data_IF_552004623473
#
_entry.id   IF_552004623473
#
_cell.length_a   1.000
_cell.length_b   1.000
_cell.length_c   1.000
_cell.angle_alpha   90.00
_cell.angle_beta   90.00
_cell.angle_gamma   90.00
#
_symmetry.space_group_name_H-M   'P 1'
#
loop_
_entity.id
_entity.type
_entity.pdbx_description
1 polymer ?
#
# COMPACT_ATOMS: atom_id res chain seq x y z
N UNK A 1 -42.26 38.51 -5.29
CA UNK A 1 -40.12 38.43 -5.13
C UNK A 1 -39.97 37.67 -3.75
N UNK A 2 -40.62 38.20 -2.44
CA UNK A 2 -40.48 37.22 -1.42
C UNK A 2 -40.26 36.19 -1.31
N UNK A 3 -41.37 35.15 -1.65
CA UNK A 3 -41.72 33.80 -1.58
C UNK A 3 -40.47 33.29 -2.40
N UNK A 4 -40.10 33.44 -3.33
CA UNK A 4 -39.10 32.72 -3.76
C UNK A 4 -37.78 32.45 -2.87
N UNK A 5 -37.30 33.49 -2.38
CA UNK A 5 -35.62 33.60 -1.40
C UNK A 5 -36.07 32.63 -0.26
N UNK A 6 -36.79 32.62 -0.04
CA UNK A 6 -37.28 31.97 1.20
C UNK A 6 -37.45 30.09 1.21
N UNK A 7 -37.77 29.79 -0.38
CA UNK A 7 -37.88 28.06 -0.33
C UNK A 7 -36.19 28.05 -1.06
N UNK A 8 -35.75 28.92 -1.70
CA UNK A 8 -34.24 28.86 -2.00
C UNK A 8 -33.63 28.51 -1.19
N UNK A 9 -33.74 29.18 0.07
CA UNK A 9 -32.65 29.37 1.44
C UNK A 9 -32.57 27.71 2.40
N UNK A 10 -34.44 27.65 1.92
CA UNK A 10 -34.60 26.23 2.91
C UNK A 10 -34.09 25.24 2.31
N UNK A 11 -34.19 24.77 1.04
CA UNK A 11 -33.16 23.88 -0.03
C UNK A 11 -31.74 23.65 0.28
N UNK A 12 -30.94 25.01 0.45
CA UNK A 12 -29.49 24.85 0.41
C UNK A 12 -29.16 24.33 2.15
N UNK A 13 -30.57 24.90 3.16
CA UNK A 13 -30.36 24.65 4.26
C UNK A 13 -30.24 22.77 4.72
N UNK A 14 -31.18 21.92 3.97
CA UNK A 14 -32.00 20.61 4.04
C UNK A 14 -30.88 20.07 2.84
N UNK A 15 -29.84 20.23 2.02
CA UNK A 15 -28.85 20.01 1.23
C UNK A 15 -27.64 19.71 2.14
N UNK A 16 -27.53 20.40 3.02
CA UNK A 16 -25.87 20.45 4.10
C UNK A 16 -26.19 19.62 4.89
N UNK A 17 -27.35 19.78 5.65
CA UNK A 17 -27.32 18.30 6.87
C UNK A 17 -27.41 16.53 6.61
N UNK A 18 -27.67 16.16 5.34
CA UNK A 18 -27.50 15.33 4.79
C UNK A 18 -25.82 14.21 4.71
N UNK A 19 -25.09 15.06 5.15
CA UNK A 19 -23.41 14.76 4.85
C UNK A 19 -22.62 14.43 5.71
N UNK A 20 -23.33 15.31 6.88
CA UNK A 20 -22.90 15.13 8.31
C UNK A 20 -23.35 13.95 9.56
N UNK A 21 -23.38 12.37 8.84
CA UNK A 21 -23.39 11.48 9.74
C UNK A 21 -22.11 11.11 9.71
N UNK A 22 -21.46 12.16 11.36
CA UNK A 22 -20.01 10.99 11.92
C UNK A 22 -20.18 9.72 11.80
N UNK A 23 -20.02 8.82 10.83
CA UNK A 23 -19.27 7.43 11.09
C UNK A 23 -18.60 7.47 12.02
N UNK A 24 -18.07 7.06 13.11
CA UNK A 24 -16.83 6.85 14.31
C UNK A 24 -16.32 5.81 14.20
N UNK A 25 -16.74 5.50 13.19
CA UNK A 25 -16.33 4.16 12.59
C UNK A 25 -15.12 4.12 10.94
N UNK A 26 -15.48 4.93 10.29
CA UNK A 26 -14.03 5.05 9.51
C UNK A 26 -13.09 5.90 9.48
N UNK A 27 -12.49 5.45 10.44
CA UNK A 27 -10.73 5.67 11.28
C UNK A 27 -10.04 5.29 9.99
N UNK A 28 -9.84 5.00 8.84
CA UNK A 28 -8.68 5.07 7.89
C UNK A 28 -9.36 5.55 6.71
N UNK A 29 -9.02 6.69 6.29
CA UNK A 29 -9.03 8.05 4.77
C UNK A 29 -7.94 7.90 4.49
N UNK A 30 -6.99 6.99 4.10
CA UNK A 30 -6.17 6.89 3.19
C UNK A 30 -6.07 7.80 1.44
N UNK A 31 -5.72 8.31 0.83
CA UNK A 31 -5.11 8.67 -0.46
C UNK A 31 -3.93 8.72 -1.06
N UNK A 32 -3.99 8.02 -2.40
CA UNK A 32 -3.05 7.80 -3.38
C UNK A 32 -2.98 8.69 -4.21
N UNK A 33 -1.91 9.29 -4.94
CA UNK A 33 -1.72 9.87 -5.93
C UNK A 33 -0.51 9.48 -6.61
N UNK A 34 -1.06 9.13 -8.01
CA UNK A 34 -0.02 9.17 -9.08
C UNK A 34 0.02 9.85 -10.45
N UNK A 35 0.86 9.85 -10.93
CA UNK A 35 1.54 10.50 -12.07
C UNK A 35 2.85 10.11 -12.77
N UNK A 36 1.99 9.50 -14.51
CA UNK A 36 2.78 9.10 -15.30
C UNK A 36 3.63 10.31 -15.96
N UNK A 37 4.89 9.84 -16.43
CA UNK A 37 6.08 10.46 -16.68
C UNK A 37 5.82 11.78 -17.94
N UNK A 38 4.80 11.22 -18.68
CA UNK A 38 4.51 12.51 -19.66
C UNK A 38 3.33 13.90 -19.37
N UNK A 39 2.45 12.84 -17.82
CA UNK A 39 1.28 13.82 -17.24
C UNK A 39 2.12 15.16 -16.46
N UNK A 40 3.69 14.95 -16.34
CA UNK A 40 4.50 15.80 -15.49
C UNK A 40 5.16 16.77 -16.33
N UNK A 41 5.40 17.93 -16.29
CA UNK A 41 6.14 18.94 -16.33
C UNK A 41 7.28 18.93 -17.01
N UNK A 42 8.49 18.14 -15.93
CA UNK A 42 9.80 17.51 -16.09
C UNK A 42 9.69 16.02 -16.54
N UNK A 43 9.04 15.07 -17.16
CA UNK A 43 9.07 14.47 -17.09
C UNK A 43 9.29 13.16 -15.98
N UNK A 44 8.74 13.70 -14.62
CA UNK A 44 9.32 12.89 -13.17
C UNK A 44 7.85 12.00 -13.26
N UNK A 45 8.04 11.12 -13.04
CA UNK A 45 6.61 10.23 -12.15
C UNK A 45 6.93 10.37 -10.70
N UNK A 46 5.74 10.16 -9.98
CA UNK A 46 5.37 11.00 -9.27
C UNK A 46 4.34 9.73 -8.51
N UNK A 47 4.44 9.58 -6.92
CA UNK A 47 3.33 8.70 -6.06
C UNK A 47 3.34 9.65 -4.90
N UNK A 48 2.48 9.92 -4.36
CA UNK A 48 2.35 10.39 -3.04
C UNK A 48 0.96 9.40 -2.39
N UNK A 49 1.03 9.86 -0.69
CA UNK A 49 0.19 8.79 -0.66
C UNK A 49 -0.04 9.66 1.07
N UNK A 50 -1.21 9.52 2.13
CA UNK A 50 -1.50 9.98 3.13
C UNK A 50 -1.96 8.88 3.86
N UNK A 51 -1.83 8.64 5.19
CA UNK A 51 -2.11 7.62 5.80
C UNK A 51 -2.95 8.09 6.82
N UNK A 52 -4.53 7.63 7.36
CA UNK A 52 -5.36 8.16 8.76
C UNK A 52 -5.24 7.19 9.45
N UNK A 53 -4.29 6.83 10.77
CA UNK A 53 -4.19 6.26 11.49
C UNK A 53 -3.38 5.97 12.72
N UNK A 54 -3.49 5.20 13.59
CA UNK A 54 -2.23 4.76 14.94
C UNK A 54 -1.14 4.24 14.32
N UNK A 55 -0.27 5.11 13.22
CA UNK A 55 1.02 4.27 13.20
C UNK A 55 1.97 5.64 14.50
N UNK A 56 3.39 4.60 14.14
CA UNK A 56 4.27 5.59 14.47
C UNK A 56 4.79 6.76 13.40
N UNK A 57 5.14 8.13 14.57
CA UNK A 57 5.34 9.26 13.36
C UNK A 57 6.89 9.52 13.32
N UNK A 58 7.67 8.29 13.68
CA UNK A 58 8.98 8.49 13.68
C UNK A 58 9.80 8.16 12.00
N UNK A 59 10.51 8.93 11.34
CA UNK A 59 11.01 8.34 9.75
C UNK A 59 12.70 8.06 10.58
N UNK A 60 13.22 7.11 9.85
CA UNK A 60 14.33 6.49 9.78
C UNK A 60 15.42 6.26 8.37
N UNK A 61 16.14 5.83 8.47
CA UNK A 61 17.13 5.29 7.00
C UNK A 61 17.43 3.80 7.62
N UNK A 62 17.04 2.96 6.50
CA UNK A 62 17.55 1.17 7.23
C UNK A 62 18.66 1.44 5.82
N UNK A 63 20.01 1.31 6.63
CA UNK A 63 20.94 1.48 5.29
C UNK A 63 21.13 -0.03 4.60
N UNK A 64 21.58 -0.05 3.69
CA UNK A 64 21.86 -1.15 2.80
C UNK A 64 22.65 -2.27 3.05
N UNK A 65 22.66 -3.52 3.11
CA UNK A 65 23.31 -4.70 3.59
C UNK A 65 23.60 -5.80 2.93
N UNK A 66 24.78 -6.42 3.42
CA UNK A 66 25.34 -7.59 2.42
C UNK A 66 24.82 -8.75 3.40
N UNK A 67 24.34 -9.80 2.32
CA UNK A 67 23.81 -11.13 3.47
C UNK A 67 25.18 -12.09 3.05
N UNK A 68 25.44 -13.00 4.00
CA UNK A 68 25.44 -14.32 3.49
C UNK A 68 24.80 -15.54 2.99
N UNK A 69 25.27 -16.29 2.40
CA UNK A 69 24.53 -17.46 1.66
C UNK A 69 23.92 -17.80 2.59
N UNK A 70 22.26 -18.65 2.73
CA UNK A 70 21.65 -18.58 3.55
C UNK A 70 21.32 -18.42 4.82
N UNK A 71 20.95 -17.25 4.75
CA UNK A 71 20.64 -15.76 5.55
C UNK A 71 19.27 -15.72 5.68
N UNK A 72 18.46 -15.23 6.49
CA UNK A 72 17.01 -15.76 6.33
C UNK A 72 16.57 -13.95 7.39
N UNK A 73 15.77 -13.98 6.56
CA UNK A 73 15.10 -12.42 7.40
C UNK A 73 13.77 -12.89 8.11
N UNK A 74 13.46 -12.36 9.24
CA UNK A 74 12.11 -12.72 10.11
C UNK A 74 11.33 -11.91 9.63
N UNK A 75 10.22 -12.48 9.15
CA UNK A 75 8.64 -12.06 9.18
C UNK A 75 8.03 -11.70 10.32
N UNK A 76 7.45 -10.13 10.29
CA UNK A 76 7.23 -8.97 11.89
C UNK A 76 5.86 -8.78 11.36
N UNK A 77 5.34 -8.72 12.81
CA UNK A 77 3.90 -8.28 12.51
C UNK A 77 3.70 -6.76 13.52
N UNK A 78 3.08 -6.28 13.53
CA UNK A 78 2.87 -4.86 14.64
C UNK A 78 4.12 -3.87 14.68
N UNK A 79 5.04 -3.71 14.04
CA UNK A 79 6.03 -3.09 13.97
C UNK A 79 6.06 -1.68 13.46
N UNK A 80 4.59 -1.46 12.72
CA UNK A 80 4.08 -0.11 12.71
C UNK A 80 3.74 0.68 13.74
N UNK A 81 3.57 -0.52 14.64
CA UNK A 81 2.38 0.99 15.99
C UNK A 81 3.84 0.81 17.39
N UNK A 82 5.00 0.57 17.03
CA UNK A 82 6.38 1.38 17.90
C UNK A 82 6.32 2.52 18.18
N UNK A 83 6.67 3.14 19.22
CA UNK A 83 7.02 4.30 19.75
C UNK A 83 7.79 4.75 19.04
N UNK A 84 9.15 4.01 19.09
CA UNK A 84 10.52 4.36 18.50
C UNK A 84 11.47 3.73 17.44
N UNK A 85 12.01 3.89 16.84
CA UNK A 85 12.66 3.30 15.90
C UNK A 85 13.27 2.44 16.52
N UNK A 86 13.66 2.14 17.97
CA UNK A 86 14.55 1.42 18.84
C UNK A 86 13.77 0.67 19.65
N UNK A 87 12.13 0.58 19.43
CA UNK A 87 11.58 0.03 20.26
C UNK A 87 11.09 -1.08 19.70
N UNK A 88 11.04 -2.16 20.11
CA UNK A 88 10.69 -3.59 19.60
C UNK A 88 9.59 -4.50 20.58
N UNK A 89 8.91 -3.42 21.66
CA UNK A 89 7.96 -3.84 22.42
C UNK A 89 6.43 -3.78 21.62
N UNK A 90 6.29 -5.17 21.59
CA UNK A 90 5.02 -5.48 20.81
C UNK A 90 4.99 -6.27 19.68
N UNK A 91 6.21 -6.09 18.94
CA UNK A 91 6.50 -6.59 17.69
C UNK A 91 6.59 -8.49 18.14
N UNK A 92 5.88 -9.15 16.94
CA UNK A 92 6.04 -10.81 17.19
C UNK A 92 6.36 -10.53 15.67
N UNK A 93 7.76 -11.82 15.88
CA UNK A 93 8.58 -12.67 14.74
C UNK A 93 7.53 -14.02 14.49
N UNK A 94 7.01 -14.13 13.44
CA UNK A 94 5.75 -15.05 13.10
C UNK A 94 6.53 -15.85 11.83
N UNK A 95 8.04 -15.80 11.47
CA UNK A 95 8.23 -16.94 10.76
C UNK A 95 9.45 -16.41 10.04
N UNK A 96 10.10 -17.09 9.32
CA UNK A 96 11.32 -16.83 8.60
C UNK A 96 11.45 -16.74 7.16
N UNK A 97 12.08 -16.10 6.36
CA UNK A 97 11.70 -16.30 4.71
C UNK A 97 13.61 -16.25 4.38
N UNK A 98 13.79 -16.90 3.44
CA UNK A 98 15.22 -16.50 3.05
C UNK A 98 15.46 -15.23 2.14
N UNK A 99 16.87 -14.82 2.94
CA UNK A 99 17.33 -13.66 2.84
C UNK A 99 18.25 -13.42 1.26
N UNK A 100 17.69 -12.01 0.59
CA UNK A 100 18.35 -12.21 -0.58
C UNK A 100 20.33 -11.48 -0.25
N UNK A 101 21.13 -11.99 -1.19
CA UNK A 101 22.41 -11.22 -0.77
C UNK A 101 22.55 -9.92 -0.68
N UNK A 102 21.79 -9.25 -1.21
CA UNK A 102 21.83 -7.52 -0.97
C UNK A 102 20.25 -7.00 -0.53
N UNK A 103 20.45 -6.34 0.28
CA UNK A 103 19.98 -5.64 0.40
C UNK A 103 19.62 -3.77 0.44
N UNK A 104 18.52 -3.21 -0.26
CA UNK A 104 18.97 -1.30 -0.11
C UNK A 104 18.77 -1.21 0.54
N UNK A 105 19.16 0.16 0.74
CA UNK A 105 18.86 1.36 1.89
C UNK A 105 17.32 1.42 1.39
N UNK A 106 16.33 2.36 2.37
CA UNK A 106 15.26 2.57 2.25
C UNK A 106 14.77 3.38 3.48
N UNK A 107 14.00 4.13 2.90
CA UNK A 107 12.94 5.24 3.98
C UNK A 107 11.90 4.35 4.55
N UNK A 108 12.23 4.45 6.09
CA UNK A 108 11.50 3.82 6.81
C UNK A 108 10.48 4.38 7.72
N UNK A 109 9.10 4.57 7.25
CA UNK A 109 7.67 5.07 7.99
C UNK A 109 6.76 4.36 8.72
N UNK A 110 5.54 4.65 8.98
CA UNK A 110 4.56 3.66 8.84
C UNK A 110 4.50 2.79 8.24
N UNK A 111 4.38 3.07 6.79
CA UNK A 111 5.08 1.98 5.62
C UNK A 111 6.58 2.67 5.06
N UNK A 112 7.63 1.38 4.69
CA UNK A 112 8.60 2.29 3.64
C UNK A 112 7.63 2.34 2.52
N UNK A 113 8.64 3.44 2.51
CA UNK A 113 7.64 4.33 1.14
C UNK A 113 9.19 4.63 -0.01
N UNK A 114 10.19 4.90 0.11
CA UNK A 114 11.28 4.97 -0.61
C UNK A 114 12.08 4.09 -0.60
N UNK A 115 13.34 3.56 -1.47
CA UNK A 115 14.41 2.83 -1.34
C UNK A 115 15.58 3.47 -2.52
N UNK A 116 16.78 3.18 -2.41
CA UNK A 116 17.85 3.83 -2.48
C UNK A 116 17.89 3.97 -4.37
N UNK A 117 17.23 2.81 -4.59
CA UNK A 117 16.90 2.85 -6.36
C UNK A 117 15.71 3.76 -6.64
N UNK A 118 15.51 4.11 -6.33
CA UNK A 118 14.29 5.20 -6.61
C UNK A 118 13.00 4.66 -6.79
N UNK A 119 12.53 3.19 -5.86
CA UNK A 119 11.18 2.48 -6.29
C UNK A 119 10.40 3.11 -5.12
N UNK A 120 9.14 3.54 -5.81
CA UNK A 120 8.38 4.56 -4.25
C UNK A 120 6.93 3.62 -4.11
N UNK A 121 6.81 3.34 -2.84
CA UNK A 121 5.02 2.57 -3.00
C UNK A 121 4.22 3.70 -1.40
N UNK A 122 3.16 3.65 -1.75
CA UNK A 122 2.10 4.38 -1.22
C UNK A 122 1.18 3.20 -1.37
N UNK A 123 0.00 3.22 -0.09
CA UNK A 123 -0.71 2.59 0.44
C UNK A 123 -1.56 3.07 0.72
N UNK A 124 -2.85 2.31 0.42
CA UNK A 124 -4.36 2.81 0.85
C UNK A 124 -5.32 1.44 0.56
N UNK A 125 -5.70 1.32 2.13
CA UNK A 125 -7.33 0.24 2.19
C UNK A 125 -7.84 0.34 1.82
N UNK A 126 -8.70 -1.26 1.21
CA UNK A 126 -9.88 -1.05 1.17
C UNK A 126 -10.93 -1.99 1.50
N UNK A 127 -10.05 -2.67 2.36
CA UNK A 127 -10.73 -3.79 3.26
C UNK A 127 -11.09 -4.52 1.90
N UNK A 128 -11.90 -5.09 1.55
CA UNK A 128 -12.31 -6.09 0.90
C UNK A 128 -13.67 -6.91 2.35
N UNK A 129 -13.88 -8.39 1.33
CA UNK A 129 -14.92 -9.30 2.10
C UNK A 129 -14.12 -9.95 3.30
N UNK A 130 -14.46 -9.67 4.17
CA UNK A 130 -14.25 -10.44 5.77
C UNK A 130 -13.55 -11.92 5.43
N UNK A 131 -14.75 -12.73 4.85
CA UNK A 131 -13.97 -14.18 4.09
C UNK A 131 -12.89 -14.34 3.45
N UNK A 132 -12.65 -13.00 2.92
CA UNK A 132 -11.02 -13.58 2.19
C UNK A 132 -10.08 -13.39 2.99
N UNK A 133 -10.11 -13.11 4.41
CA UNK A 133 -8.53 -13.00 5.20
C UNK A 133 -8.73 -13.93 6.03
N UNK A 134 -6.98 -14.10 5.77
CA UNK A 134 -6.38 -15.05 6.68
C UNK A 134 -5.39 -14.55 7.78
N UNK A 135 -6.30 -14.54 8.78
CA UNK A 135 -5.40 -14.01 10.03
C UNK A 135 -4.26 -14.64 10.45
N UNK A 136 -3.98 -15.67 10.66
CA UNK A 136 -2.94 -16.66 10.80
C UNK A 136 -2.01 -16.65 9.90
N UNK A 137 -2.11 -16.10 8.21
CA UNK A 137 -1.00 -15.71 7.56
C UNK A 137 -0.13 -15.08 8.23
N UNK A 138 1.10 -15.19 7.25
CA UNK A 138 2.54 -14.27 8.37
C UNK A 138 2.38 -13.03 7.40
N UNK A 139 2.14 -12.59 6.67
CA UNK A 139 2.02 -11.17 5.59
C UNK A 139 1.25 -10.15 5.76
N UNK A 140 1.62 -9.33 6.30
CA UNK A 140 0.57 -7.83 6.13
C UNK A 140 1.56 -7.09 4.84
N UNK A 141 0.68 -6.16 4.94
CA UNK A 141 0.67 -4.98 3.65
C UNK A 141 2.15 -4.23 3.93
N UNK A 142 2.66 -3.74 5.41
CA UNK A 142 3.60 -3.07 5.51
C UNK A 142 4.99 -3.83 5.94
N UNK A 143 4.53 -5.47 6.27
CA UNK A 143 5.92 -6.57 5.42
C UNK A 143 6.07 -6.63 4.19
N UNK A 144 5.24 -6.54 3.45
CA UNK A 144 5.97 -6.66 2.03
C UNK A 144 6.27 -5.50 1.48
N UNK A 145 5.37 -4.02 1.67
CA UNK A 145 6.40 -2.96 1.33
C UNK A 145 7.83 -3.05 1.78
N UNK A 146 7.67 -3.92 3.11
CA UNK A 146 9.18 -3.75 3.61
C UNK A 146 10.01 -4.57 2.88
N UNK A 147 9.98 -5.45 2.60
CA UNK A 147 10.68 -6.53 1.82
C UNK A 147 10.69 -6.03 0.22
N UNK A 148 9.67 -5.40 -1.00
CA UNK A 148 9.99 -4.90 -1.48
C UNK A 148 10.78 -4.15 -1.86
N UNK A 149 11.00 -2.85 -0.81
CA UNK A 149 11.77 -1.94 -0.54
C UNK A 149 13.20 -2.41 -0.02
N UNK A 150 13.52 -3.55 0.71
CA UNK A 150 14.67 -4.61 0.73
C UNK A 150 15.32 -5.24 -0.70
N UNK A 151 14.24 -5.08 -1.78
CA UNK A 151 14.55 -6.34 -2.60
C UNK A 151 14.59 -6.01 -4.20
N UNK A 152 13.81 -4.40 -4.22
CA UNK A 152 13.86 -4.53 -5.74
C UNK A 152 14.32 -3.01 -6.17
N UNK A 153 14.95 -3.40 -7.23
CA UNK A 153 15.52 -2.00 -7.93
C UNK A 153 14.42 -1.38 -8.92
N UNK A 154 13.10 -1.96 -9.30
CA UNK A 154 12.28 -1.30 -10.48
C UNK A 154 11.14 -1.64 -10.07
N UNK A 155 10.16 -1.01 -10.39
CA UNK A 155 8.27 -0.80 -9.83
C UNK A 155 8.07 -2.08 -9.95
N UNK A 156 8.55 -2.46 -11.39
CA UNK A 156 8.09 -4.38 -11.75
C UNK A 156 8.21 -5.67 -10.87
N UNK A 157 9.72 -5.15 -10.29
CA UNK A 157 10.40 -5.87 -9.37
C UNK A 157 9.86 -5.93 -8.30
N UNK A 158 9.28 -4.99 -7.42
CA UNK A 158 8.33 -4.62 -6.40
C UNK A 158 7.54 -5.05 -6.07
N UNK A 159 6.21 -4.83 -7.21
CA UNK A 159 5.02 -5.71 -7.94
C UNK A 159 5.77 -6.79 -7.65
N UNK A 160 6.37 -8.07 -8.54
CA UNK A 160 6.84 -9.20 -8.50
C UNK A 160 7.12 -9.79 -7.11
N UNK A 161 8.10 -8.58 -6.57
CA UNK A 161 8.53 -9.62 -4.92
C UNK A 161 7.34 -9.61 -4.26
N UNK A 162 6.26 -8.39 -3.99
CA UNK A 162 5.01 -8.62 -3.07
C UNK A 162 4.15 -9.29 -3.50
N UNK A 163 3.74 -9.96 -5.09
CA UNK A 163 3.17 -11.02 -5.47
C UNK A 163 3.05 -12.21 -5.00
N UNK A 164 4.64 -12.63 -5.51
CA UNK A 164 5.36 -13.83 -5.31
C UNK A 164 5.49 -14.32 -3.73
N UNK A 165 5.90 -13.46 -3.11
CA UNK A 165 6.12 -13.56 -1.27
C UNK A 165 5.01 -13.76 -0.91
N UNK A 166 3.66 -13.04 -1.25
CA UNK A 166 2.38 -13.09 -1.08
C UNK A 166 1.48 -14.79 -1.20
N UNK A 167 1.71 -14.80 -2.77
CA UNK A 167 1.30 -16.22 -2.83
C UNK A 167 1.95 -17.42 -2.28
N UNK A 168 3.42 -17.43 -2.11
CA UNK A 168 4.51 -18.43 -1.07
C UNK A 168 4.29 -18.83 0.11
N UNK A 169 3.99 -17.40 1.10
CA UNK A 169 3.99 -17.51 2.39
C UNK A 169 2.61 -17.09 2.74
N UNK A 170 1.58 -16.69 1.91
CA UNK A 170 0.13 -16.15 2.63
C UNK A 170 -0.10 -14.78 3.06
N UNK A 171 -0.89 -14.14 2.76
CA UNK A 171 -1.40 -12.26 3.06
C UNK A 171 -2.24 -12.97 4.07
N UNK A 172 -2.61 -12.47 4.84
CA UNK A 172 -3.09 -12.07 6.66
C UNK A 172 -3.75 -10.68 6.55
N UNK A 173 -3.81 -9.92 6.06
CA UNK A 173 -4.70 -8.45 5.97
C UNK A 173 -6.09 -8.38 5.05
N UNK A 174 -6.50 -7.27 5.02
CA UNK A 174 -7.33 -6.73 4.47
C UNK A 174 -7.40 -6.59 3.37
N UNK A 175 -7.85 -6.10 1.99
CA UNK A 175 -7.31 -5.80 0.85
C UNK A 175 -7.19 -4.33 0.83
N UNK A 176 -5.88 -4.23 0.03
CA UNK A 176 -4.60 -3.30 -0.31
C UNK A 176 -4.83 -2.91 -1.68
N UNK A 177 -5.08 -1.47 -1.68
CA UNK A 177 -4.52 -0.91 -2.99
C UNK A 177 -3.07 -0.61 -2.91
N UNK A 178 -1.94 -0.34 -3.83
CA UNK A 178 -0.75 0.16 -3.10
C UNK A 178 -0.46 1.35 -4.85
N UNK A 179 -0.16 1.71 -4.94
CA UNK A 179 0.94 2.42 -5.70
C UNK A 179 2.63 2.13 -5.69
N UNK A 180 3.03 1.69 -7.22
CA UNK A 180 4.04 1.04 -7.26
C UNK A 180 5.21 2.08 -8.49
N UNK A 181 5.97 2.78 -8.13
CA UNK A 181 6.61 3.83 -8.71
C UNK A 181 8.12 3.68 -8.78
N UNK A 182 8.57 3.97 -10.12
CA UNK A 182 10.32 4.08 -10.55
C UNK A 182 10.46 5.43 -11.20
N UNK A 183 11.60 5.94 -11.41
CA UNK A 183 11.49 6.92 -12.57
C UNK A 183 11.00 6.71 -14.00
N UNK A 184 10.96 5.86 -14.40
CA UNK A 184 10.01 5.16 -15.74
C UNK A 184 8.43 5.16 -15.63
N UNK A 185 8.28 4.72 -14.93
CA UNK A 185 6.41 4.01 -14.98
C UNK A 185 6.31 4.17 -13.58
N UNK A 186 5.02 4.14 -13.25
CA UNK A 186 3.91 4.04 -11.84
C UNK A 186 3.00 2.73 -12.08
N UNK A 187 2.89 1.99 -11.57
CA UNK A 187 1.60 1.17 -11.45
C UNK A 187 0.55 1.05 -10.05
N UNK A 188 -0.29 -0.04 -10.15
CA UNK A 188 -1.26 0.50 -9.31
C UNK A 188 -1.17 -1.14 -8.85
N UNK A 189 -1.35 -1.73 -7.51
CA UNK A 189 -1.11 -3.17 -7.28
C UNK A 189 -2.12 -3.28 -6.09
N UNK A 190 -2.66 -4.48 -6.56
CA UNK A 190 -4.50 -4.39 -5.81
C UNK A 190 -3.90 -5.81 -5.29
N UNK A 191 -4.47 -6.01 -3.66
CA UNK A 191 -4.44 -7.82 -3.27
C UNK A 191 -5.44 -7.69 -1.89
N UNK A 192 -5.45 -9.06 -1.76
CA UNK A 192 -6.61 -9.57 -1.19
C UNK A 192 -6.06 -11.03 -0.62
N UNK A 193 -6.96 -11.78 0.14
CA UNK A 193 -6.22 -12.84 0.95
C UNK A 193 -7.22 -13.95 -0.06
N UNK A 194 -7.34 -15.07 -0.25
CA UNK A 194 -8.04 -16.27 -0.55
C UNK A 194 -8.78 -17.39 0.01
N UNK A 195 -8.97 -16.80 1.31
CA UNK A 195 -9.85 -17.22 2.45
C UNK A 195 -8.95 -17.40 3.61
N UNK A 196 -10.02 -17.88 4.55
CA UNK A 196 -9.52 -18.31 6.08
C UNK A 196 -8.79 -19.50 6.01
N UNK A 197 -8.37 -19.47 6.80
CA UNK A 197 -7.16 -21.15 6.70
C UNK A 197 -6.73 -21.65 5.46
N UNK A 198 -6.09 -20.34 4.53
CA UNK A 198 -6.09 -20.53 3.04
C UNK A 198 -4.08 -20.21 3.28
N UNK A 199 -3.72 -20.91 2.42
CA UNK A 199 -2.65 -19.97 2.43
C UNK A 199 -2.34 -19.73 1.10
N UNK A 200 -1.54 -18.39 0.71
CA UNK A 200 -1.42 -17.47 -0.42
C UNK A 200 -1.95 -16.19 -0.91
N UNK A 201 -1.98 -15.56 -1.70
CA UNK A 201 -3.05 -14.30 -2.34
C UNK A 201 -4.05 -14.40 -3.49
N UNK A 202 -4.57 -13.56 -3.90
CA UNK A 202 -5.08 -13.03 -4.90
C UNK A 202 -4.45 -11.67 -5.57
N UNK A 203 -3.66 -11.58 -6.61
CA UNK A 203 -3.46 -9.98 -7.04
C UNK A 203 -3.08 -9.55 -8.47
N UNK A 204 -3.50 -8.05 -8.59
CA UNK A 204 -3.23 -7.91 -9.70
C UNK A 204 -2.34 -6.22 -9.99
N UNK A 205 -2.20 -6.42 -11.10
CA UNK A 205 -1.33 -5.08 -11.13
C UNK A 205 -1.49 -4.47 -12.60
N UNK A 206 -1.77 -2.93 -12.92
CA UNK A 206 -1.94 -2.52 -13.52
C UNK A 206 -0.92 -1.18 -14.16
N UNK A 207 -0.17 -1.10 -15.15
CA UNK A 207 0.79 0.24 -15.16
C UNK A 207 -0.45 1.06 -15.93
N UNK A 208 -0.07 2.23 -14.90
CA UNK A 208 -0.70 3.61 -15.21
C UNK A 208 0.08 3.94 -16.63
N UNK A 209 -0.73 4.76 -17.69
CA UNK A 209 -0.10 5.26 -19.03
C UNK A 209 0.24 6.32 -18.77
N UNK A 210 1.74 6.94 -19.40
CA UNK A 210 2.67 8.09 -18.88
C UNK A 210 1.66 9.05 -19.20
N UNK A 211 0.44 9.59 -19.75
CA UNK A 211 0.39 10.75 -19.92
C UNK A 211 -0.94 10.52 -19.00
N UNK A 212 -1.27 9.57 -17.76
CA UNK A 212 -2.19 9.73 -16.94
C UNK A 212 -1.97 9.95 -15.62
N UNK A 213 -3.08 10.76 -14.71
CA UNK A 213 -3.04 10.88 -13.17
C UNK A 213 -3.57 9.65 -12.57
N UNK A 214 -3.36 9.32 -11.45
CA UNK A 214 -4.48 8.13 -11.26
C UNK A 214 -4.81 8.91 -9.33
N UNK A 215 -6.14 8.44 -9.13
CA UNK A 215 -6.21 8.42 -7.73
C UNK A 215 -6.96 7.27 -7.07
N UNK A 216 -6.43 6.71 -5.93
CA UNK A 216 -7.40 5.52 -4.81
C UNK A 216 -7.35 6.14 -3.61
N UNK A 217 -8.20 6.12 -2.82
CA UNK A 217 -8.98 6.87 -1.63
C UNK A 217 -10.08 5.65 -1.29
N UNK A 218 -8.96 4.74 -0.49
CA UNK A 218 -10.00 3.44 0.37
C UNK A 218 -10.62 2.89 -0.76
N UNK A 219 -10.58 2.82 -2.08
CA UNK A 219 -11.10 1.73 -2.87
C UNK A 219 -10.26 1.64 -4.03
N UNK A 220 -10.79 -0.34 -4.72
CA UNK A 220 -9.70 -0.87 -5.14
C UNK A 220 -10.34 0.07 -6.98
N UNK A 221 -8.74 0.08 -7.97
CA UNK A 221 -9.00 0.52 -8.69
C UNK A 221 -8.98 0.14 -9.93
N UNK A 222 -8.91 -1.45 -10.12
CA UNK A 222 -8.70 -2.62 -11.27
C UNK A 222 -9.78 -3.12 -10.89
N UNK A 223 -10.75 -2.54 -12.35
CA UNK A 223 -12.35 -2.96 -12.30
C UNK A 223 -12.20 -4.40 -13.12
N UNK A 224 -10.91 -4.51 -14.04
CA UNK A 224 -11.25 -5.33 -15.06
C UNK A 224 -10.07 -5.78 -15.48
N UNK A 225 -9.75 -7.68 -15.19
CA UNK A 225 -8.67 -8.03 -15.58
C UNK A 225 -8.72 -8.47 -16.61
N UNK A 226 -7.40 -8.65 -17.53
CA UNK A 226 -7.16 -9.06 -18.60
C UNK A 226 -6.27 -10.56 -18.38
N UNK A 227 -6.75 -11.84 -18.55
CA UNK A 227 -6.11 -12.75 -17.98
C UNK A 227 -5.27 -13.26 -19.36
N UNK A 228 -5.29 -12.65 -20.59
CA UNK A 228 -4.50 -12.74 -21.13
C UNK A 228 -3.05 -11.78 -21.56
N UNK A 229 -3.20 -11.32 -20.48
CA UNK A 229 -2.30 -10.41 -20.21
C UNK A 229 -1.12 -11.00 -19.39
N UNK A 230 -0.18 -11.34 -19.29
CA UNK A 230 0.62 -12.33 -18.16
C UNK A 230 2.31 -11.32 -18.55
N UNK A 231 2.04 -10.20 -18.43
CA UNK A 231 3.51 -9.42 -18.90
C UNK A 231 3.59 -8.30 -17.25
#
# INVERSE_FOLDING_TARGET
>A
MKKILVVVAAFCAAGFGAWAQDDENSGLECTSIVVGRLASTDGSVMTSHTCDGTSHTWVNIVPAKDHKPGSVTPIRKNWRKTKFVTDTAGIKIVGEIPQVAHTYSYVNTGYPSLNEKQVGIGETTFTGPDTLINHDAPLLIEELCRLAMERAATAREAVKVMGSLAEEYGYGDGGECLTVSDPKEVWQFEIVGVGKHKLGAAWAAQRIPDEHVGISANIPRIGKIDRSDTE
#
